data_IF_922052862987
#
_entry.id   IF_922052862987
#
_cell.length_a   1.000
_cell.length_b   1.000
_cell.length_c   1.000
_cell.angle_alpha   90.00
_cell.angle_beta   90.00
_cell.angle_gamma   90.00
#
_symmetry.space_group_name_H-M   'P 1'
#
loop_
_entity.id
_entity.type
_entity.pdbx_description
1 polymer ?
#
# COMPACT_ATOMS: atom_id res chain seq x y z
N UNK A 1 8.63 -22.54 -18.82
CA UNK A 1 8.82 -21.21 -18.35
C UNK A 1 9.21 -20.88 -17.46
N UNK A 2 10.45 -20.54 -16.27
CA UNK A 2 11.20 -20.54 -15.16
C UNK A 2 10.74 -18.98 -14.40
N UNK A 3 10.28 -18.87 -13.57
CA UNK A 3 9.69 -17.73 -12.87
C UNK A 3 11.44 -17.21 -12.06
N UNK A 4 12.40 -16.37 -12.03
CA UNK A 4 13.85 -16.45 -11.70
C UNK A 4 13.32 -16.03 -9.64
N UNK A 5 12.64 -15.35 -9.91
CA UNK A 5 12.26 -15.00 -8.36
C UNK A 5 10.50 -14.46 -8.40
N UNK A 6 10.34 -14.98 -7.34
CA UNK A 6 9.11 -14.83 -6.29
C UNK A 6 8.63 -14.26 -5.19
N UNK A 7 8.78 -12.92 -4.99
CA UNK A 7 8.37 -11.61 -4.32
C UNK A 7 7.02 -11.75 -4.06
N UNK A 8 7.09 -11.96 -2.36
CA UNK A 8 4.89 -11.88 -1.75
C UNK A 8 5.24 -11.39 -0.97
N UNK A 9 3.79 -10.80 -0.61
CA UNK A 9 3.29 -10.12 0.30
C UNK A 9 1.97 -10.62 0.71
N UNK A 10 1.78 -10.75 2.23
CA UNK A 10 0.88 -11.62 2.63
C UNK A 10 1.07 -10.88 4.25
N UNK A 11 -0.18 -11.05 5.18
CA UNK A 11 -0.86 -10.62 6.28
C UNK A 11 -0.62 -12.08 6.94
N UNK A 12 -0.95 -13.05 6.37
CA UNK A 12 -0.79 -14.76 7.04
C UNK A 12 0.48 -15.82 6.33
N UNK A 13 0.60 -16.35 6.73
CA UNK A 13 1.32 -17.98 6.24
C UNK A 13 0.82 -19.06 5.66
N UNK A 14 0.57 -18.36 3.99
CA UNK A 14 -0.47 -18.65 3.37
C UNK A 14 0.33 -19.99 2.53
N UNK A 15 -0.27 -20.64 1.73
CA UNK A 15 0.87 -21.66 1.11
C UNK A 15 1.16 -21.12 -0.56
N UNK A 16 1.48 -19.35 -0.87
CA UNK A 16 1.91 -18.78 -1.39
C UNK A 16 3.35 -17.95 -0.95
N UNK A 17 3.03 -18.14 0.41
CA UNK A 17 4.49 -17.41 1.26
C UNK A 17 5.47 -18.92 0.99
N UNK A 18 5.08 -19.59 1.55
CA UNK A 18 5.90 -21.19 1.28
C UNK A 18 6.94 -21.59 -0.28
N UNK A 19 6.18 -20.53 -1.01
CA UNK A 19 6.58 -20.91 -2.02
C UNK A 19 7.57 -19.54 -2.94
N UNK A 20 7.90 -18.37 -1.65
CA UNK A 20 8.41 -17.12 -1.89
C UNK A 20 9.83 -17.14 -1.83
N UNK A 21 10.07 -16.71 -2.86
CA UNK A 21 12.22 -16.31 -2.44
C UNK A 21 12.21 -15.49 -1.91
N UNK A 22 10.79 -14.23 -0.83
CA UNK A 22 11.32 -12.85 -0.07
C UNK A 22 9.49 -12.77 -0.05
N UNK A 23 9.56 -12.69 1.42
CA UNK A 23 8.40 -11.94 1.99
C UNK A 23 8.16 -10.85 2.60
N UNK A 24 7.66 -9.44 2.28
CA UNK A 24 6.85 -8.76 2.82
C UNK A 24 5.59 -8.97 3.74
N UNK A 25 5.91 -9.11 4.98
CA UNK A 25 5.33 -9.16 5.97
C UNK A 25 4.28 -7.93 5.95
N UNK A 26 2.73 -8.02 5.53
CA UNK A 26 1.39 -6.94 5.87
C UNK A 26 0.80 -7.14 7.27
N UNK A 27 0.22 -6.06 7.10
CA UNK A 27 -0.92 -5.41 8.10
C UNK A 27 -2.04 -6.45 7.57
N UNK A 28 -3.41 -6.12 8.95
CA UNK A 28 -4.42 -6.65 8.27
C UNK A 28 -5.24 -4.90 8.39
N UNK A 29 -6.66 -4.96 7.65
CA UNK A 29 -6.85 -4.11 7.27
C UNK A 29 -7.75 -3.12 8.49
N UNK A 30 -7.37 -3.74 9.86
CA UNK A 30 -7.75 -2.68 11.53
C UNK A 30 -6.75 -1.98 11.61
N UNK A 31 -5.32 -2.06 10.76
CA UNK A 31 -4.18 -1.96 11.40
C UNK A 31 -3.40 -0.61 10.54
N UNK A 32 -3.79 -0.20 9.80
CA UNK A 32 -3.31 0.74 8.81
C UNK A 32 -4.55 1.73 8.14
N UNK A 33 -4.21 3.28 7.88
CA UNK A 33 -4.38 4.03 6.90
C UNK A 33 -5.01 3.31 5.30
N UNK A 34 -5.81 3.08 5.46
CA UNK A 34 -6.68 3.12 3.38
C UNK A 34 -7.78 4.15 3.02
N UNK A 35 -7.69 3.51 1.56
CA UNK A 35 -9.13 4.56 1.51
C UNK A 35 -9.64 3.59 0.19
N UNK A 36 -10.42 3.29 -0.23
CA UNK A 36 -11.24 2.62 -1.15
C UNK A 36 -12.13 3.87 -1.90
N UNK A 37 -11.78 3.24 -3.72
CA UNK A 37 -12.47 4.31 -4.55
C UNK A 37 -13.72 3.76 -4.66
N UNK A 38 -14.53 4.17 -4.92
CA UNK A 38 -15.90 3.93 -6.07
C UNK A 38 -15.50 3.33 -7.06
N UNK A 39 -14.31 3.34 -7.79
CA UNK A 39 -13.29 2.72 -9.29
C UNK A 39 -13.01 1.39 -8.40
N UNK A 40 -12.39 1.40 -7.53
CA UNK A 40 -12.01 0.11 -6.58
C UNK A 40 -12.81 -1.10 -6.38
N UNK A 41 -13.34 -1.73 -7.47
CA UNK A 41 -14.81 -2.89 -7.55
C UNK A 41 -14.61 -4.47 -6.56
N UNK A 42 -15.15 -4.47 -6.17
CA UNK A 42 -16.55 -3.91 -5.91
C UNK A 42 -16.62 -3.74 -4.38
N UNK A 43 -16.64 -2.29 -3.97
CA UNK A 43 -17.37 -1.95 -2.59
C UNK A 43 -18.43 -1.13 -3.15
N UNK A 44 -19.02 -0.91 -4.36
CA UNK A 44 -20.14 -0.34 -4.84
C UNK A 44 -21.15 -1.60 -4.68
N UNK A 45 -22.52 -1.25 -4.10
CA UNK A 45 -23.90 -2.24 -3.86
C UNK A 45 -24.63 -1.77 -5.15
N UNK A 46 -25.41 -2.52 -5.82
CA UNK A 46 -26.71 -2.02 -6.26
C UNK A 46 -27.56 -1.07 -6.11
N UNK A 47 -27.32 -0.59 -4.37
CA UNK A 47 -28.16 0.48 -3.68
C UNK A 47 -27.21 1.59 -3.91
N UNK A 48 -25.97 1.97 -4.43
CA UNK A 48 -25.61 3.12 -4.56
C UNK A 48 -24.19 2.88 -4.99
N UNK A 49 -23.39 3.99 -5.11
CA UNK A 49 -21.91 4.11 -5.32
C UNK A 49 -21.12 4.34 -3.48
N UNK A 50 -20.39 4.13 -3.50
CA UNK A 50 -19.54 3.97 -1.96
C UNK A 50 -18.09 4.35 -2.45
N UNK A 51 -17.70 4.74 -1.48
CA UNK A 51 -16.13 5.31 -0.43
C UNK A 51 -16.04 5.17 0.36
N UNK A 52 -14.54 4.57 0.61
CA UNK A 52 -14.70 4.40 2.63
C UNK A 52 -12.81 4.60 2.52
N UNK A 53 -12.77 5.18 3.47
CA UNK A 53 -11.63 5.68 4.42
C UNK A 53 -11.58 3.92 5.39
N UNK A 54 -10.47 3.85 5.66
CA UNK A 54 -9.81 2.89 6.73
C UNK A 54 -9.04 3.67 8.05
N UNK A 55 -9.31 3.94 9.05
CA UNK A 55 -8.08 4.22 10.09
C UNK A 55 -7.92 3.49 10.43
N UNK A 56 -6.96 3.35 11.44
CA UNK A 56 -6.17 2.39 12.28
C UNK A 56 -7.13 1.96 13.48
N UNK A 57 -7.74 0.91 13.93
CA UNK A 57 -8.40 0.36 15.14
C UNK A 57 -7.49 -0.06 16.05
N UNK A 58 -6.56 -0.70 15.86
CA UNK A 58 -5.36 -1.41 16.44
C UNK A 58 -3.87 -0.68 16.01
N UNK A 59 -3.18 -1.05 16.64
CA UNK A 59 -1.85 -1.14 16.44
C UNK A 59 -1.18 -2.51 16.46
N UNK A 60 -0.24 -2.70 15.09
CA UNK A 60 0.49 -4.07 15.21
C UNK A 60 1.28 -4.59 16.42
N UNK A 61 1.35 -5.54 17.01
CA UNK A 61 1.83 -6.24 17.82
C UNK A 61 3.32 -7.00 17.28
N UNK A 62 3.00 -7.13 16.17
CA UNK A 62 4.35 -7.98 15.31
C UNK A 62 5.33 -7.13 14.63
N UNK A 63 6.03 -7.52 14.29
CA UNK A 63 6.87 -7.08 13.24
C UNK A 63 6.43 -7.28 10.96
N UNK A 64 5.64 -6.37 11.60
CA UNK A 64 3.98 -6.00 10.12
C UNK A 64 4.40 -4.57 9.73
N UNK A 65 4.15 -4.13 8.66
CA UNK A 65 4.48 -2.92 7.97
C UNK A 65 3.14 -2.73 7.18
N UNK A 66 2.67 -1.92 6.73
CA UNK A 66 1.57 -2.00 5.85
C UNK A 66 2.08 -1.86 4.24
N UNK A 67 1.39 -3.14 3.51
CA UNK A 67 2.10 -3.23 2.55
C UNK A 67 2.21 -1.73 1.66
N UNK A 68 1.21 -1.14 1.55
CA UNK A 68 1.17 0.69 0.63
C UNK A 68 2.51 1.15 0.46
N UNK A 69 2.31 1.13 2.44
CA UNK A 69 3.97 2.08 2.97
C UNK A 69 4.86 1.77 2.61
N UNK A 70 5.43 0.02 2.70
CA UNK A 70 6.12 -0.72 1.88
C UNK A 70 6.65 -0.45 0.46
N UNK A 71 5.52 -0.43 -0.12
CA UNK A 71 5.77 0.32 -1.79
C UNK A 71 6.40 1.66 -1.95
N UNK A 72 6.16 2.14 -0.86
CA UNK A 72 6.80 3.85 -1.22
C UNK A 72 8.28 3.75 -0.43
N UNK A 73 8.37 3.08 0.50
CA UNK A 73 9.74 3.09 0.69
C UNK A 73 10.24 2.68 -0.25
N UNK A 74 10.13 1.35 -0.56
CA UNK A 74 10.99 0.71 -1.74
C UNK A 74 10.67 1.43 -3.18
N UNK A 75 9.98 2.14 -3.55
CA UNK A 75 10.06 3.30 -4.60
C UNK A 75 10.98 4.14 -4.43
N UNK A 76 11.37 4.66 -3.07
CA UNK A 76 12.28 5.82 -2.80
C UNK A 76 13.69 4.95 -2.59
N UNK A 77 13.85 3.83 -1.96
CA UNK A 77 15.34 3.30 -2.56
C UNK A 77 15.51 2.96 -3.66
N UNK A 78 15.03 2.87 -4.30
CA UNK A 78 14.85 2.28 -6.16
C UNK A 78 15.10 3.52 -6.70
N UNK A 79 15.27 4.86 -5.90
CA UNK A 79 15.15 6.29 -6.75
C UNK A 79 13.87 6.19 -8.22
N UNK A 80 12.84 5.62 -7.81
CA UNK A 80 12.01 5.69 -8.62
C UNK A 80 11.33 7.31 -8.75
N UNK A 81 10.67 7.59 -10.27
CA UNK A 81 10.06 8.90 -10.62
C UNK A 81 9.21 9.25 -9.32
N UNK A 82 8.52 10.31 -9.43
CA UNK A 82 7.95 11.22 -8.27
C UNK A 82 8.01 10.31 -6.91
N UNK A 83 8.61 9.31 -6.51
CA UNK A 83 8.84 8.59 -5.47
C UNK A 83 10.00 9.20 -4.32
N UNK A 84 10.56 10.13 -4.98
CA UNK A 84 12.12 11.00 -4.50
C UNK A 84 11.40 12.48 -4.89
N UNK A 85 11.88 13.22 -3.91
CA UNK A 85 12.37 14.46 -3.71
C UNK A 85 13.74 14.82 -4.88
N UNK A 86 13.85 16.28 -5.31
CA UNK A 86 15.49 16.40 -6.02
C UNK A 86 16.78 16.14 -5.40
N UNK A 87 16.86 15.51 -3.90
CA UNK A 87 17.04 15.68 -3.01
C UNK A 87 17.77 14.10 -2.95
N UNK A 88 16.94 13.40 -3.69
CA UNK A 88 16.75 12.10 -3.42
C UNK A 88 16.22 11.09 -2.09
N UNK A 89 15.48 12.56 -1.64
CA UNK A 89 15.11 11.78 0.09
C UNK A 89 13.44 11.13 0.02
N UNK A 90 12.93 10.58 0.26
CA UNK A 90 11.59 9.80 -0.08
C UNK A 90 10.46 10.76 0.19
N UNK A 91 9.82 10.97 -0.51
CA UNK A 91 8.94 12.11 -1.21
C UNK A 91 7.82 12.06 -0.07
N UNK A 92 7.59 10.56 0.20
CA UNK A 92 6.36 9.97 1.34
C UNK A 92 6.89 10.09 2.48
N UNK A 93 6.47 9.86 3.41
CA UNK A 93 7.18 9.45 4.94
C UNK A 93 6.27 7.91 4.88
N UNK A 94 4.85 7.68 4.70
CA UNK A 94 3.98 6.45 4.91
C UNK A 94 2.95 6.71 3.42
N UNK A 95 2.03 5.60 3.48
CA UNK A 95 0.60 5.98 2.96
C UNK A 95 0.08 6.91 3.75
N UNK A 96 -0.30 6.60 4.85
CA UNK A 96 -1.45 7.98 5.41
C UNK A 96 -0.73 9.66 4.65
N UNK A 97 0.62 9.45 4.78
CA UNK A 97 1.33 10.90 4.33
C UNK A 97 1.22 11.31 2.47
N UNK A 98 1.01 9.88 1.90
CA UNK A 98 0.51 9.52 0.57
C UNK A 98 -0.64 9.97 0.04
N UNK A 99 -1.29 9.27 0.66
CA UNK A 99 -3.37 10.16 0.40
C UNK A 99 -3.44 11.48 1.03
N UNK A 100 -2.88 11.87 1.75
CA UNK A 100 -3.25 13.47 1.93
C UNK A 100 -2.30 14.34 0.82
N UNK A 101 -0.95 13.97 0.82
CA UNK A 101 -0.31 14.87 -0.60
C UNK A 101 -0.24 14.47 -1.70
N UNK A 102 -0.32 13.20 -2.50
CA UNK A 102 -0.32 13.14 -3.46
C UNK A 102 -1.38 13.79 -4.38
N UNK A 103 -0.39 14.57 -5.56
CA UNK A 103 -1.32 14.81 -6.37
C UNK A 103 -1.89 14.15 -7.57
N UNK A 104 -2.51 13.44 -8.36
CA UNK A 104 -2.31 12.87 -10.10
C UNK A 104 -2.58 14.08 -10.76
N UNK A 105 -3.37 15.22 -10.39
CA UNK A 105 -2.88 16.47 -11.20
C UNK A 105 -3.67 17.34 -10.52
N UNK A 106 -3.70 19.06 -10.43
CA UNK A 106 -3.87 19.77 -9.60
C UNK A 106 -4.93 19.77 -9.04
N UNK A 107 -5.11 19.45 -7.58
CA UNK A 107 -6.90 19.58 -6.67
C UNK A 107 -7.41 18.19 -7.05
N UNK A 108 -6.39 17.22 -7.88
CA UNK A 108 -6.83 15.83 -8.11
C UNK A 108 -5.87 14.83 -7.40
N UNK A 109 -6.16 14.15 -5.98
CA UNK A 109 -6.04 13.20 -5.05
C UNK A 109 -5.72 11.76 -5.59
N UNK A 110 -5.36 11.13 -5.12
CA UNK A 110 -4.61 9.54 -5.41
C UNK A 110 -6.15 8.76 -5.42
N UNK A 111 -7.08 8.93 -5.08
CA UNK A 111 -8.51 8.28 -5.07
C UNK A 111 -9.66 9.19 -6.13
#
# INVERSE_FOLDING_TARGET
YVIPRIIYSDAYSSEMVAYADLILPDTTYLERHDCISLLDRPISEPGGAADAIRYPVIQPDRDVRGFQSVLLDLGARLGLPAMVNQDGSPKFADYADYIINHERKPGIGPL
#
